data_IF_513411467281
#
_entry.id   IF_513411467281
#
_cell.length_a   1.000
_cell.length_b   1.000
_cell.length_c   1.000
_cell.angle_alpha   90.00
_cell.angle_beta   90.00
_cell.angle_gamma   90.00
#
_symmetry.space_group_name_H-M   'P 1'
#
loop_
_entity.id
_entity.type
_entity.pdbx_description
1 polymer ?
#
# COMPACT_ATOMS: atom_id res chain seq x y z
N UNK A 1 -21.05 5.16 -1.14
CA UNK A 1 -19.58 5.80 -0.53
C UNK A 1 -18.85 6.55 -0.80
N UNK A 2 -18.46 7.63 -0.12
CA UNK A 2 -18.13 8.62 -0.97
C UNK A 2 -16.88 8.45 -2.54
N UNK A 3 -17.55 8.97 -3.64
CA UNK A 3 -16.80 9.19 -4.68
C UNK A 3 -15.40 10.33 -5.19
N UNK A 4 -15.40 10.70 -3.45
CA UNK A 4 -14.51 12.03 -3.58
C UNK A 4 -12.91 11.79 -4.04
N UNK A 5 -13.08 10.68 -3.86
CA UNK A 5 -11.07 10.52 -4.75
C UNK A 5 -10.91 10.28 -6.00
N UNK A 6 -12.12 9.69 -6.69
CA UNK A 6 -12.31 9.40 -7.82
C UNK A 6 -11.98 10.79 -8.49
N UNK A 7 -13.41 11.62 -8.42
CA UNK A 7 -12.98 12.78 -9.03
C UNK A 7 -12.47 13.91 -8.90
N UNK A 8 -11.41 14.22 -7.66
CA UNK A 8 -9.86 14.53 -7.74
C UNK A 8 -9.08 13.99 -8.60
N UNK A 9 -9.48 12.88 -8.91
CA UNK A 9 -8.04 12.19 -9.90
C UNK A 9 -8.68 12.81 -11.26
N UNK A 10 -9.40 12.64 -11.59
CA UNK A 10 -10.54 13.30 -12.76
C UNK A 10 -10.01 14.82 -13.16
N UNK A 11 -10.61 15.48 -12.29
CA UNK A 11 -9.86 16.77 -12.43
C UNK A 11 -8.44 17.25 -12.41
N UNK A 12 -7.09 16.40 -11.60
CA UNK A 12 -6.12 16.11 -11.99
C UNK A 12 -6.05 16.43 -13.65
N UNK A 13 -6.47 14.93 -13.88
CA UNK A 13 -6.45 14.75 -15.51
C UNK A 13 -7.08 15.54 -16.63
N UNK A 14 -8.18 16.54 -16.08
CA UNK A 14 -8.77 17.42 -17.14
C UNK A 14 -7.88 18.63 -16.96
N UNK A 15 -7.10 18.89 -15.94
CA UNK A 15 -6.18 20.16 -15.81
C UNK A 15 -4.41 19.86 -16.52
N UNK A 16 -4.59 18.71 -16.35
CA UNK A 16 -2.94 17.98 -17.30
C UNK A 16 -3.74 18.07 -18.79
N UNK A 17 -4.72 17.80 -19.12
CA UNK A 17 -5.27 17.87 -20.15
C UNK A 17 -5.66 19.19 -21.10
N UNK A 18 -4.86 20.10 -20.02
CA UNK A 18 -4.78 21.73 -21.06
C UNK A 18 -6.19 22.50 -20.16
N UNK A 19 -7.31 22.19 -19.37
CA UNK A 19 -8.12 22.83 -19.09
C UNK A 19 -7.95 23.31 -17.76
N UNK A 20 -7.96 24.96 -17.60
CA UNK A 20 -7.90 25.49 -16.68
C UNK A 20 -8.15 25.01 -15.03
N UNK A 21 -7.02 25.04 -14.01
CA UNK A 21 -8.03 24.52 -12.62
C UNK A 21 -9.10 24.94 -12.19
N UNK A 22 -9.55 26.24 -12.26
CA UNK A 22 -10.63 26.54 -11.91
C UNK A 22 -11.80 26.01 -12.92
N UNK A 23 -11.30 25.61 -14.37
CA UNK A 23 -12.68 24.92 -14.84
C UNK A 23 -12.45 23.84 -14.32
N UNK A 24 -11.82 22.90 -13.83
CA UNK A 24 -11.49 21.78 -13.30
C UNK A 24 -12.37 21.61 -12.44
N UNK A 25 -11.59 22.36 -11.10
CA UNK A 25 -12.53 22.63 -10.05
C UNK A 25 -14.44 22.59 -10.45
N UNK A 26 -14.66 23.38 -11.15
CA UNK A 26 -15.68 23.81 -11.35
C UNK A 26 -17.09 22.40 -11.89
N UNK A 27 -16.33 21.94 -12.92
CA UNK A 27 -16.87 20.67 -13.80
C UNK A 27 -17.14 19.42 -12.98
N UNK A 28 -15.54 19.12 -12.06
CA UNK A 28 -16.07 18.08 -10.73
C UNK A 28 -16.35 18.34 -9.07
N UNK A 29 -17.16 19.50 -8.97
CA UNK A 29 -17.45 20.32 -8.32
C UNK A 29 -16.87 19.93 -7.06
N UNK A 30 -15.48 20.23 -6.87
CA UNK A 30 -14.19 20.00 -6.06
C UNK A 30 -13.63 21.53 -6.03
N UNK A 31 -13.76 21.72 -3.91
CA UNK A 31 -13.12 23.50 -4.24
C UNK A 31 -11.29 23.55 -5.00
N UNK A 32 -11.72 24.63 -5.45
CA UNK A 32 -10.09 24.95 -6.20
C UNK A 32 -8.50 24.48 -5.31
N UNK A 33 -9.19 25.18 -3.61
CA UNK A 33 -8.28 24.64 -2.77
C UNK A 33 -7.72 23.73 -2.54
N UNK A 34 -8.85 22.65 -2.60
CA UNK A 34 -8.55 21.25 -2.96
C UNK A 34 -7.60 20.31 -3.94
N UNK A 35 -8.03 21.09 -5.03
CA UNK A 35 -6.92 20.57 -6.31
C UNK A 35 -5.57 21.17 -6.50
N UNK A 36 -5.31 22.53 -5.85
CA UNK A 36 -4.18 23.27 -5.71
C UNK A 36 -3.64 22.63 -4.76
N UNK A 37 -3.76 22.16 -3.84
CA UNK A 37 -2.88 21.14 -2.24
C UNK A 37 -2.59 20.40 -3.12
N UNK A 38 -3.72 19.58 -4.19
CA UNK A 38 -3.09 17.84 -4.42
C UNK A 38 -2.32 18.22 -5.85
N UNK A 39 -2.08 19.35 -6.41
CA UNK A 39 -1.18 18.98 -7.67
C UNK A 39 0.22 19.85 -6.87
N UNK A 40 0.53 20.02 -5.84
CA UNK A 40 1.21 20.61 -5.08
C UNK A 40 2.49 19.89 -4.43
N UNK A 41 3.60 19.85 -4.65
CA UNK A 41 4.47 18.80 -4.05
C UNK A 41 4.22 18.52 -2.33
N UNK A 42 3.24 19.54 -1.57
CA UNK A 42 3.31 19.18 -0.34
C UNK A 42 1.74 18.04 -0.50
N UNK A 43 1.21 17.58 -0.93
CA UNK A 43 0.69 16.37 -1.24
C UNK A 43 1.69 15.41 -1.86
N UNK A 44 2.09 14.39 -0.91
CA UNK A 44 2.73 13.37 -0.63
C UNK A 44 0.94 12.30 -0.37
N UNK A 45 0.74 10.92 -1.73
CA UNK A 45 0.23 10.17 -0.88
C UNK A 45 0.88 9.00 -0.18
N UNK A 46 0.92 9.70 1.25
CA UNK A 46 1.06 9.35 3.00
C UNK A 46 0.43 7.65 2.14
N UNK A 47 0.51 7.09 2.44
CA UNK A 47 -0.48 5.99 3.61
C UNK A 47 -0.85 6.42 4.59
N UNK A 48 -1.68 6.57 5.06
CA UNK A 48 -2.39 6.53 6.41
C UNK A 48 -2.01 5.20 7.16
N UNK A 49 -0.82 4.41 7.89
CA UNK A 49 -1.03 3.39 8.77
C UNK A 49 0.48 3.27 9.21
N UNK A 50 0.92 2.65 9.98
CA UNK A 50 2.48 2.13 10.36
C UNK A 50 2.96 1.96 9.40
N UNK A 51 4.15 2.27 9.22
CA UNK A 51 5.57 1.80 8.64
C UNK A 51 5.46 0.26 8.33
N UNK A 52 5.18 -0.32 7.29
CA UNK A 52 5.77 -1.73 7.12
C UNK A 52 6.88 -2.17 7.89
N UNK A 53 6.85 -3.05 8.39
CA UNK A 53 7.67 -3.84 8.99
C UNK A 53 8.40 -4.57 7.93
N UNK A 54 8.02 -4.88 7.19
CA UNK A 54 9.00 -5.28 5.59
C UNK A 54 8.71 -4.01 4.37
N UNK A 55 9.89 -4.19 4.11
CA UNK A 55 9.58 -3.04 2.71
C UNK A 55 8.90 -3.90 1.46
N UNK A 56 8.51 -3.48 0.62
CA UNK A 56 7.74 -3.64 -0.37
C UNK A 56 8.89 -4.41 -1.02
N UNK A 57 10.16 -4.49 -1.92
CA UNK A 57 10.83 -5.56 -2.06
C UNK A 57 10.58 -6.71 -1.53
N UNK A 58 10.85 -6.78 0.02
CA UNK A 58 11.08 -7.73 0.45
C UNK A 58 9.72 -8.72 0.64
N UNK A 59 8.66 -8.14 0.93
CA UNK A 59 6.87 -8.49 0.61
C UNK A 59 7.02 -9.68 -0.71
N UNK A 60 7.28 -8.98 -1.57
CA UNK A 60 7.72 -9.04 -2.98
C UNK A 60 8.32 -10.63 -3.09
N UNK A 61 9.36 -10.74 -2.49
CA UNK A 61 10.58 -11.92 -2.63
C UNK A 61 9.32 -12.97 -1.61
N UNK A 62 8.94 -12.96 -0.76
CA UNK A 62 7.99 -14.03 0.17
C UNK A 62 6.64 -14.20 -0.66
N UNK A 63 5.90 -13.56 -1.26
CA UNK A 63 4.73 -13.75 -2.28
C UNK A 63 5.00 -14.53 -3.64
N UNK A 64 6.46 -13.96 -4.07
CA UNK A 64 7.08 -15.02 -5.45
C UNK A 64 7.49 -16.62 -4.73
N UNK A 65 7.73 -16.59 -3.49
CA UNK A 65 8.12 -17.76 -2.91
C UNK A 65 6.69 -18.49 -2.62
N UNK A 66 5.97 -17.66 -2.04
CA UNK A 66 4.66 -18.13 -2.08
C UNK A 66 3.85 -18.95 -3.26
N UNK A 67 3.74 -17.93 -4.12
CA UNK A 67 3.28 -18.85 -5.45
C UNK A 67 4.41 -19.73 -6.58
N UNK A 68 5.52 -19.87 -6.23
CA UNK A 68 6.89 -21.17 -6.93
C UNK A 68 5.95 -22.39 -5.58
N UNK A 69 6.28 -22.08 -4.45
CA UNK A 69 5.75 -23.20 -3.86
C UNK A 69 4.38 -24.01 -4.20
N UNK A 70 3.07 -22.98 -4.63
CA UNK A 70 1.77 -23.15 -4.89
C UNK A 70 1.71 -24.04 -6.31
N UNK A 71 3.18 -23.54 -7.10
CA UNK A 71 3.14 -23.93 -8.72
C UNK A 71 3.97 -25.57 -8.74
N UNK A 72 4.64 -25.87 -7.30
CA UNK A 72 4.81 -26.84 -7.01
C UNK A 72 4.27 -27.90 -6.34
N UNK A 73 2.94 -27.43 -5.90
CA UNK A 73 2.24 -28.03 -5.42
C UNK A 73 2.21 -28.29 -3.95
N UNK A 74 2.77 -27.69 -3.48
CA UNK A 74 3.16 -27.58 -1.77
C UNK A 74 2.44 -25.87 -1.87
N UNK A 75 1.06 -25.85 -1.63
CA UNK A 75 0.73 -24.55 -0.90
C UNK A 75 1.00 -24.16 0.44
N UNK A 76 1.89 -23.21 0.73
CA UNK A 76 2.15 -23.01 2.26
C UNK A 76 0.87 -22.45 3.16
N UNK A 77 1.12 -22.85 4.20
CA UNK A 77 0.53 -22.49 5.68
C UNK A 77 0.47 -21.52 6.01
N UNK A 78 -0.17 -20.50 6.26
CA UNK A 78 -0.24 -19.06 7.18
C UNK A 78 0.79 -19.36 8.09
N UNK A 79 1.31 -20.25 8.84
CA UNK A 79 2.16 -20.56 10.21
C UNK A 79 3.38 -20.66 9.23
N UNK A 80 3.35 -21.41 8.37
CA UNK A 80 4.81 -21.41 7.54
C UNK A 80 4.99 -19.82 6.89
N UNK A 81 4.29 -18.94 6.48
CA UNK A 81 4.65 -17.96 5.98
C UNK A 81 4.93 -16.71 7.37
N UNK A 82 4.37 -17.02 9.00
CA UNK A 82 4.39 -16.35 9.64
C UNK A 82 6.41 -16.73 10.39
N UNK A 83 6.62 -18.39 10.31
CA UNK A 83 7.61 -18.54 10.27
C UNK A 83 8.80 -18.08 9.52
N UNK A 84 8.96 -18.47 8.41
CA UNK A 84 9.37 -17.65 7.12
C UNK A 84 9.86 -15.92 7.73
N UNK A 85 8.85 -15.16 8.02
CA UNK A 85 9.33 -13.98 7.91
C UNK A 85 10.14 -13.91 9.69
N UNK A 86 9.73 -14.61 10.71
CA UNK A 86 10.05 -14.13 11.93
C UNK A 86 11.86 -14.64 11.44
N UNK A 87 12.55 -15.72 10.69
CA UNK A 87 13.81 -16.37 10.39
C UNK A 87 14.31 -15.08 9.73
N UNK A 88 13.46 -14.39 8.43
CA UNK A 88 13.92 -13.20 8.14
C UNK A 88 14.57 -12.09 8.75
N UNK A 89 13.59 -11.90 10.03
CA UNK A 89 13.73 -10.66 10.99
C UNK A 89 15.29 -11.05 12.50
N UNK A 90 14.83 -12.38 11.79
CA UNK A 90 16.30 -12.93 13.21
C UNK A 90 17.36 -12.57 12.61
N UNK A 91 17.45 -13.16 11.10
CA UNK A 91 18.56 -12.64 10.38
C UNK A 91 19.08 -11.40 10.05
N UNK A 92 18.08 -10.67 10.02
CA UNK A 92 17.90 -9.14 9.89
C UNK A 92 17.81 -8.21 10.88
N UNK A 93 18.51 -7.79 12.28
CA UNK A 93 17.84 -8.03 13.41
C UNK A 93 16.96 -6.60 12.83
N UNK A 94 16.03 -5.94 13.11
CA UNK A 94 15.13 -4.78 13.23
C UNK A 94 14.50 -4.13 14.24
N UNK A 95 14.07 -3.23 14.57
CA UNK A 95 12.76 -2.77 15.27
C UNK A 95 12.14 -3.24 14.61
N UNK A 96 10.65 -3.77 15.14
CA UNK A 96 9.61 -4.14 14.90
C UNK A 96 8.67 -4.06 16.04
N UNK A 97 7.39 -4.29 15.82
CA UNK A 97 6.39 -3.88 16.83
C UNK A 97 5.51 -5.51 16.87
N UNK A 98 6.30 -6.47 16.69
CA UNK A 98 6.18 -7.49 16.82
C UNK A 98 6.95 -8.55 18.04
N UNK A 99 5.89 -9.14 18.80
CA UNK A 99 6.89 -9.96 19.58
C UNK A 99 7.39 -11.21 19.32
N UNK A 100 8.42 -11.16 19.96
CA UNK A 100 9.46 -12.03 19.91
C UNK A 100 9.93 -12.47 18.35
N UNK A 101 9.58 -11.04 17.42
CA UNK A 101 9.84 -11.27 16.07
C UNK A 101 8.38 -11.87 15.07
N UNK A 102 7.96 -12.44 15.43
CA UNK A 102 6.82 -13.34 15.19
C UNK A 102 5.59 -11.94 15.00
N UNK A 103 5.25 -12.84 13.84
CA UNK A 103 4.12 -11.98 12.93
C UNK A 103 2.81 -12.18 13.31
N UNK A 104 1.83 -11.28 13.93
CA UNK A 104 0.59 -11.81 14.51
C UNK A 104 -0.24 -11.87 12.99
N UNK A 105 -1.81 -12.55 13.33
CA UNK A 105 -2.93 -12.57 12.60
C UNK A 105 -2.83 -11.07 11.95
N UNK A 106 -3.26 -9.98 12.35
CA UNK A 106 -3.47 -8.53 11.75
C UNK A 106 -2.13 -8.79 10.98
N UNK A 107 -1.13 -8.93 10.99
CA UNK A 107 0.03 -8.33 9.81
C UNK A 107 -0.34 -9.71 8.80
N UNK A 108 -0.85 -11.11 9.25
CA UNK A 108 -1.03 -11.68 7.85
C UNK A 108 -2.17 -10.96 7.05
N UNK A 109 -3.26 -10.87 7.38
CA UNK A 109 -4.51 -10.34 6.89
C UNK A 109 -4.24 -8.95 6.10
N UNK A 110 -3.46 -8.15 6.72
CA UNK A 110 -2.88 -6.99 6.40
C UNK A 110 -1.70 -7.21 4.73
N UNK A 111 -1.07 -8.30 5.12
CA UNK A 111 -0.02 -8.87 3.88
C UNK A 111 -1.17 -9.01 2.86
N UNK A 112 -1.75 -10.43 3.09
CA UNK A 112 -2.87 -10.62 1.99
C UNK A 112 -3.67 -9.51 1.54
N UNK A 113 -3.93 -8.77 2.09
CA UNK A 113 -5.00 -7.15 1.81
C UNK A 113 -4.13 -6.52 0.69
N UNK A 114 -2.65 -6.27 1.04
CA UNK A 114 -1.69 -5.60 0.47
C UNK A 114 -1.01 -5.83 -1.44
N UNK A 115 -1.46 -7.51 -0.96
CA UNK A 115 -0.55 -8.58 -2.14
C UNK A 115 -1.86 -9.18 -2.86
N UNK A 116 -3.24 -8.96 -2.62
CA UNK A 116 -4.31 -9.43 -3.02
C UNK A 116 -4.32 -9.38 -4.51
#
# INVERSE_FOLDING_TARGET
MKKYSEDVQNALEANQNGLPLRESAKRFSIPRTTLQFRRSNKFNNINFGPNLVLTAAEENIIVEWIIENHKKGFPRRKEDIQESVKEFLEKTPRSNPFVNNYPGEGWYKSFLRRRS
#
